data_IF_732187736930
#
_entry.id   IF_732187736930
#
_cell.length_a   1.000
_cell.length_b   1.000
_cell.length_c   1.000
_cell.angle_alpha   90.00
_cell.angle_beta   90.00
_cell.angle_gamma   90.00
#
_symmetry.space_group_name_H-M   'P 1'
#
loop_
_entity.id
_entity.type
_entity.pdbx_description
1 polymer ?
#
# COMPACT_ATOMS: atom_id res chain seq x y z
N UNK A 1 -4.52 28.03 54.73
CA UNK A 1 -6.14 27.55 54.83
C UNK A 1 -6.80 27.66 53.91
N UNK A 2 -6.63 26.56 53.34
CA UNK A 2 -8.43 26.10 52.75
C UNK A 2 -9.39 26.64 52.56
N UNK A 3 -10.28 26.88 50.70
CA UNK A 3 -10.75 25.42 50.46
C UNK A 3 -10.74 25.29 48.99
N UNK A 4 -10.43 24.11 48.55
CA UNK A 4 -10.99 23.49 47.46
C UNK A 4 -12.54 23.25 47.59
N UNK A 5 -12.66 23.46 46.42
CA UNK A 5 -14.51 22.94 45.81
C UNK A 5 -14.32 21.55 44.88
N UNK A 6 -14.71 20.80 45.50
CA UNK A 6 -14.93 19.73 44.61
C UNK A 6 -15.82 19.73 43.90
N UNK A 7 -15.88 19.53 42.62
CA UNK A 7 -16.62 19.30 41.64
C UNK A 7 -17.06 17.51 41.24
N UNK A 8 -18.00 17.22 41.71
CA UNK A 8 -18.63 15.68 41.62
C UNK A 8 -18.50 14.90 40.36
N UNK A 9 -17.92 13.55 40.55
CA UNK A 9 -17.96 12.58 40.31
C UNK A 9 -19.81 12.48 39.79
N UNK A 10 -19.69 12.02 38.36
CA UNK A 10 -20.73 11.03 38.18
C UNK A 10 -21.34 11.98 36.44
N UNK A 11 -20.16 11.77 35.64
CA UNK A 11 -20.64 11.44 34.16
C UNK A 11 -19.81 10.33 33.77
N UNK A 12 -20.41 9.99 32.95
CA UNK A 12 -20.07 8.18 32.91
C UNK A 12 -18.29 8.54 31.87
N UNK A 13 -17.12 8.22 32.26
CA UNK A 13 -16.34 8.19 31.71
C UNK A 13 -16.45 7.35 31.05
N UNK A 14 -16.65 8.33 29.21
CA UNK A 14 -16.10 7.04 28.07
C UNK A 14 -14.54 7.72 28.10
N UNK A 15 -13.86 6.23 27.91
CA UNK A 15 -12.81 5.98 27.70
C UNK A 15 -12.56 6.03 26.09
N UNK A 16 -11.80 6.93 25.72
CA UNK A 16 -11.90 6.38 24.39
C UNK A 16 -11.06 5.56 24.40
N UNK A 17 -11.54 4.44 23.41
CA UNK A 17 -11.03 3.85 22.89
C UNK A 17 -10.00 3.24 22.14
N UNK A 18 -8.85 3.55 22.90
CA UNK A 18 -7.28 3.52 22.66
C UNK A 18 -6.16 2.45 22.59
N UNK A 19 -7.11 1.12 23.57
CA UNK A 19 -6.66 0.24 24.34
C UNK A 19 -6.66 -1.02 23.00
N UNK A 20 -5.90 -1.67 22.91
CA UNK A 20 -5.78 -2.60 22.18
C UNK A 20 -6.72 -2.94 20.52
N UNK A 21 -6.15 -1.74 19.41
CA UNK A 21 -6.64 -1.82 18.09
C UNK A 21 -5.61 -2.70 16.75
N UNK A 22 -5.93 -3.49 16.75
CA UNK A 22 -4.83 -4.00 16.04
C UNK A 22 -4.34 -3.53 14.52
N UNK A 23 -5.07 -2.62 14.13
CA UNK A 23 -5.16 -1.82 13.50
C UNK A 23 -3.86 -0.82 12.52
N UNK A 24 -2.95 -0.75 13.59
CA UNK A 24 -1.93 0.40 13.86
C UNK A 24 -0.86 -0.52 14.21
N UNK A 25 -0.82 -2.13 14.19
CA UNK A 25 0.50 -3.16 14.36
C UNK A 25 1.00 -3.10 12.51
N UNK A 26 0.67 -2.70 11.79
CA UNK A 26 1.56 -2.91 10.17
C UNK A 26 2.31 -2.30 10.02
N UNK A 27 2.68 -0.85 10.62
CA UNK A 27 3.43 -0.05 10.07
C UNK A 27 5.44 -0.16 10.31
N UNK A 28 5.41 -0.85 11.68
CA UNK A 28 6.71 -1.48 12.07
C UNK A 28 6.89 -2.98 12.68
N UNK A 29 5.77 -3.46 12.94
CA UNK A 29 5.66 -5.12 12.91
C UNK A 29 6.38 -5.98 11.56
N UNK A 30 7.30 -4.89 10.87
CA UNK A 30 8.02 -6.09 9.86
C UNK A 30 8.97 -7.21 11.17
N UNK A 31 8.52 -7.67 11.88
CA UNK A 31 9.13 -8.79 13.29
C UNK A 31 8.25 -8.72 14.26
N UNK A 32 7.09 -10.00 14.10
CA UNK A 32 6.25 -10.93 14.79
C UNK A 32 5.61 -11.94 14.15
N UNK A 33 6.24 -13.15 13.21
CA UNK A 33 5.55 -13.68 12.25
C UNK A 33 6.63 -14.04 11.76
N UNK A 34 7.75 -14.97 11.85
CA UNK A 34 8.49 -15.67 11.42
C UNK A 34 7.87 -16.97 10.83
N UNK A 35 6.63 -17.06 10.82
CA UNK A 35 5.60 -18.29 9.84
C UNK A 35 4.76 -17.57 8.88
N UNK A 36 4.93 -17.28 8.06
CA UNK A 36 4.53 -16.67 6.79
C UNK A 36 4.35 -18.45 6.00
N UNK A 37 3.27 -18.93 6.40
CA UNK A 37 2.84 -20.04 6.27
C UNK A 37 2.06 -19.50 4.61
N UNK A 38 2.97 -19.90 3.60
CA UNK A 38 3.03 -19.61 1.87
C UNK A 38 1.76 -19.92 1.61
N UNK A 39 0.39 -19.38 1.01
CA UNK A 39 -0.70 -19.82 0.73
C UNK A 39 -0.49 -20.61 -0.93
N UNK A 40 0.59 -20.86 -1.26
CA UNK A 40 0.92 -21.15 -2.36
C UNK A 40 1.89 -22.35 -2.60
N UNK A 41 2.35 -23.72 -3.22
CA UNK A 41 3.58 -24.04 -3.75
C UNK A 41 4.23 -23.80 -4.42
N UNK A 42 5.58 -23.66 -4.10
CA UNK A 42 7.20 -23.04 -4.92
C UNK A 42 7.72 -24.36 -5.17
N UNK A 43 8.25 -24.64 -6.44
CA UNK A 43 9.29 -26.09 -6.67
C UNK A 43 9.91 -26.23 -5.81
N UNK A 44 10.38 -27.11 -5.39
CA UNK A 44 11.47 -27.66 -4.49
C UNK A 44 13.20 -27.36 -4.29
N UNK A 45 13.74 -26.87 -5.78
CA UNK A 45 14.28 -26.45 -5.75
C UNK A 45 14.66 -24.53 -6.30
N UNK A 46 13.37 -24.15 -5.42
CA UNK A 46 13.65 -22.65 -5.59
C UNK A 46 14.45 -22.41 -4.43
N UNK A 47 15.81 -21.45 -4.35
CA UNK A 47 16.58 -20.93 -3.69
C UNK A 47 15.91 -20.50 -2.31
N UNK A 48 16.23 -20.47 -1.05
CA UNK A 48 15.47 -20.03 0.33
C UNK A 48 16.53 -18.75 0.72
N UNK A 49 16.01 -18.28 0.85
CA UNK A 49 16.73 -16.92 1.55
C UNK A 49 15.91 -16.41 2.63
N UNK A 50 16.59 -16.24 4.26
CA UNK A 50 16.02 -15.34 5.12
C UNK A 50 15.55 -14.09 4.62
N UNK A 51 14.51 -13.90 5.37
CA UNK A 51 13.78 -12.55 5.18
C UNK A 51 13.26 -12.40 3.18
N UNK A 52 13.53 -13.10 2.34
CA UNK A 52 12.89 -13.28 1.06
C UNK A 52 11.56 -12.89 0.74
N UNK A 53 10.59 -13.18 1.61
CA UNK A 53 9.34 -12.15 2.36
C UNK A 53 9.36 -10.90 2.43
N UNK A 54 10.20 -10.37 3.48
CA UNK A 54 10.22 -9.01 3.32
C UNK A 54 11.18 -8.15 2.22
N UNK A 55 11.84 -8.87 1.39
CA UNK A 55 12.41 -8.83 0.39
C UNK A 55 11.20 -8.32 -1.12
N UNK A 56 10.39 -9.58 -0.81
CA UNK A 56 9.83 -9.11 -2.20
C UNK A 56 8.15 -8.14 -1.80
N UNK A 57 7.71 -7.96 -0.28
CA UNK A 57 6.76 -7.46 -0.18
C UNK A 57 7.27 -5.83 0.15
N UNK A 58 8.39 -5.71 0.09
CA UNK A 58 9.06 -4.46 0.07
C UNK A 58 8.94 -3.92 -1.48
N UNK A 59 9.46 -4.83 -2.42
CA UNK A 59 9.74 -4.40 -3.95
C UNK A 59 8.62 -4.36 -4.26
N UNK A 60 7.31 -5.04 -3.83
CA UNK A 60 6.08 -5.07 -4.36
C UNK A 60 5.55 -3.53 -4.36
N UNK A 61 5.87 -2.61 -3.07
CA UNK A 61 4.66 -2.03 -2.39
C UNK A 61 5.80 -0.95 -2.65
N UNK A 62 7.29 -0.57 -2.97
CA UNK A 62 7.93 0.63 -3.86
C UNK A 62 8.37 0.32 -5.32
N UNK A 63 8.54 -0.72 -6.02
CA UNK A 63 9.03 -0.45 -7.50
C UNK A 63 7.37 -0.75 -8.43
N UNK A 64 6.40 -1.11 -8.05
CA UNK A 64 5.42 -1.33 -8.69
C UNK A 64 4.27 -0.01 -8.32
N UNK A 65 3.47 -0.12 -9.46
CA UNK A 65 2.48 0.91 -9.48
C UNK A 65 1.22 -0.22 -8.61
N UNK A 66 0.33 0.71 -7.99
CA UNK A 66 -0.71 0.05 -6.73
C UNK A 66 -1.60 -1.01 -7.63
N UNK A 67 -1.67 -0.44 -8.57
CA UNK A 67 -2.62 -1.11 -9.46
C UNK A 67 -2.04 -2.79 -10.48
N UNK A 68 -0.60 -2.65 -10.13
CA UNK A 68 -0.14 -3.79 -10.56
C UNK A 68 -0.50 -4.52 -10.05
N UNK A 69 -0.64 -6.10 -10.48
CA UNK A 69 -1.09 -7.63 -10.61
C UNK A 69 -0.23 -8.22 -10.29
N UNK A 70 0.05 -8.94 -9.16
CA UNK A 70 1.20 -9.92 -8.70
C UNK A 70 0.92 -11.40 -8.55
N UNK A 71 1.64 -12.01 -9.84
CA UNK A 71 1.50 -14.00 -9.38
C UNK A 71 2.62 -13.79 -8.05
N UNK A 72 2.01 -14.08 -6.71
CA UNK A 72 3.13 -14.34 -5.62
C UNK A 72 3.80 -15.37 -6.12
N UNK A 73 3.52 -16.80 -6.80
CA UNK A 73 3.97 -17.81 -6.51
C UNK A 73 5.13 -17.49 -7.40
N UNK A 74 4.60 -16.97 -9.06
CA UNK A 74 6.04 -16.62 -9.71
C UNK A 74 6.63 -15.72 -8.85
N UNK A 75 6.52 -14.44 -8.70
CA UNK A 75 7.21 -13.32 -8.02
C UNK A 75 7.86 -13.74 -7.24
N UNK A 76 7.84 -14.84 -6.00
CA UNK A 76 8.77 -16.03 -5.20
C UNK A 76 9.64 -16.71 -5.87
N UNK A 77 9.72 -17.20 -6.84
CA UNK A 77 10.66 -17.76 -7.74
C UNK A 77 11.96 -16.48 -8.29
N UNK A 78 10.84 -15.74 -9.26
CA UNK A 78 11.81 -14.76 -9.55
C UNK A 78 12.84 -14.19 -8.91
N UNK A 79 11.88 -13.48 -7.02
CA UNK A 79 12.92 -12.82 -6.38
C UNK A 79 13.83 -13.57 -5.81
N UNK A 80 13.46 -14.82 -5.38
CA UNK A 80 14.57 -16.37 -5.08
C UNK A 80 15.86 -16.15 -6.15
N UNK A 81 15.37 -16.43 -7.73
CA UNK A 81 16.62 -16.30 -8.67
C UNK A 81 16.97 -15.27 -8.76
N UNK A 82 16.61 -14.13 -8.81
CA UNK A 82 17.77 -12.85 -8.69
C UNK A 82 18.30 -12.93 -7.73
N UNK A 83 18.35 -13.15 -6.69
CA UNK A 83 18.95 -12.62 -5.53
C UNK A 83 20.18 -14.09 -5.74
N UNK A 84 19.84 -15.64 -6.01
CA UNK A 84 21.01 -16.13 -6.57
C UNK A 84 21.69 -15.87 -7.52
N UNK A 85 21.36 -15.46 -8.51
CA UNK A 85 22.10 -14.96 -9.83
C UNK A 85 22.75 -13.55 -9.81
N UNK A 86 22.84 -13.16 -8.83
CA UNK A 86 23.38 -12.12 -8.22
C UNK A 86 24.17 -11.64 -7.04
N UNK A 87 24.96 -12.44 -6.77
CA UNK A 87 25.85 -12.87 -5.80
C UNK A 87 26.15 -11.38 -5.03
N UNK A 88 26.49 -11.35 -3.14
CA UNK A 88 26.28 -10.18 -2.73
C UNK A 88 27.43 -9.47 -3.61
N UNK A 89 29.13 -10.18 -3.44
CA UNK A 89 30.15 -9.61 -3.96
C UNK A 89 30.23 -9.13 -5.57
N UNK A 90 29.75 -9.86 -6.15
CA UNK A 90 29.98 -9.00 -7.48
C UNK A 90 29.01 -8.02 -7.40
N UNK A 91 27.23 -8.24 -7.13
CA UNK A 91 26.51 -6.86 -6.51
C UNK A 91 27.08 -5.64 -6.26
N UNK A 92 27.89 -5.86 -4.63
CA UNK A 92 28.69 -4.27 -4.04
C UNK A 92 29.69 -4.08 -5.36
N UNK A 93 30.49 -4.62 -5.93
CA UNK A 93 31.35 -4.62 -6.88
C UNK A 93 31.33 -3.62 -7.84
N UNK A 94 29.75 -4.11 -8.38
CA UNK A 94 28.74 -3.10 -9.37
C UNK A 94 28.35 -1.80 -8.67
N UNK A 95 28.14 -1.68 -7.43
CA UNK A 95 27.34 -0.71 -7.31
C UNK A 95 28.71 0.27 -6.78
N UNK A 96 29.67 0.01 -6.35
CA UNK A 96 30.81 0.43 -6.18
C UNK A 96 31.76 1.25 -7.66
N UNK A 97 31.63 0.47 -8.68
CA UNK A 97 31.86 1.08 -9.89
C UNK A 97 30.72 2.02 -10.40
N UNK A 98 29.37 2.34 -9.73
CA UNK A 98 28.04 3.37 -9.71
C UNK A 98 27.17 2.61 -10.91
N UNK A 99 26.87 1.23 -10.76
CA UNK A 99 26.17 0.59 -12.29
C UNK A 99 24.95 0.53 -11.18
N UNK A 100 23.97 1.75 -11.48
CA UNK A 100 22.57 2.09 -10.77
C UNK A 100 21.91 1.03 -11.17
N UNK A 101 21.64 0.13 -10.97
CA UNK A 101 20.75 -1.25 -11.60
C UNK A 101 21.44 -1.79 -10.13
N UNK A 102 22.65 -2.01 -10.04
CA UNK A 102 23.31 -3.09 -9.26
C UNK A 102 23.30 -2.18 -7.68
N UNK A 103 23.37 -0.49 -7.87
CA UNK A 103 23.17 0.52 -6.58
C UNK A 103 21.60 0.02 -5.73
N UNK A 104 20.70 -0.29 -7.14
CA UNK A 104 19.21 0.41 -6.46
C UNK A 104 18.71 -1.20 -6.12
N UNK A 105 19.30 -2.06 -6.39
CA UNK A 105 18.96 -3.99 -5.66
C UNK A 105 20.11 -4.06 -4.44
N UNK A 106 21.44 -3.58 -4.78
CA UNK A 106 22.10 -3.56 -3.02
C UNK A 106 20.86 -2.64 -1.83
N UNK A 107 20.91 -1.53 -2.67
CA UNK A 107 20.14 -0.97 -1.55
C UNK A 107 18.51 -1.54 -0.97
N UNK A 108 17.91 -2.37 -2.12
CA UNK A 108 16.79 -2.91 -1.97
C UNK A 108 17.23 -4.44 -0.85
N UNK A 109 18.20 -4.72 -1.22
CA UNK A 109 18.66 -5.87 -0.09
C UNK A 109 18.82 -5.39 1.44
N UNK A 110 19.99 -4.49 1.47
CA UNK A 110 20.07 -3.84 2.33
C UNK A 110 19.03 -3.51 3.37
N UNK A 111 18.22 -2.57 2.94
CA UNK A 111 16.73 -1.92 3.49
C UNK A 111 15.87 -3.53 4.32
N UNK A 112 15.99 -4.35 3.54
CA UNK A 112 15.26 -5.93 3.72
C UNK A 112 15.66 -7.05 4.49
N UNK A 113 17.40 -6.19 4.92
CA UNK A 113 18.47 -7.91 5.00
C UNK A 113 18.32 -8.87 4.95
N UNK A 114 17.87 -8.80 3.21
CA UNK A 114 17.97 -9.77 2.79
C UNK A 114 19.61 -10.06 2.02
N UNK A 115 19.65 -11.32 2.39
CA UNK A 115 20.99 -12.32 1.73
C UNK A 115 22.51 -11.23 2.25
N UNK A 116 21.64 -10.00 3.15
CA UNK A 116 23.20 -9.10 3.87
C UNK A 116 22.63 -8.32 4.88
N UNK A 117 23.70 -8.14 6.06
CA UNK A 117 23.31 -7.28 6.74
C UNK A 117 22.52 -5.55 6.63
N UNK A 118 21.57 -5.00 7.80
CA UNK A 118 21.07 -4.08 7.26
C UNK A 118 21.94 -2.72 7.51
N UNK A 119 22.01 -1.71 6.66
CA UNK A 119 22.19 -0.39 7.26
C UNK A 119 21.56 0.85 6.69
N UNK A 120 20.93 1.62 7.56
CA UNK A 120 19.60 2.30 6.69
C UNK A 120 20.50 3.23 6.38
N UNK A 121 21.93 3.40 6.47
CA UNK A 121 22.61 4.97 5.84
C UNK A 121 23.29 4.63 5.11
N UNK A 122 23.39 3.49 4.14
CA UNK A 122 24.21 2.75 3.43
C UNK A 122 23.24 2.73 2.38
N UNK A 123 21.98 2.73 2.56
CA UNK A 123 20.39 2.08 1.78
C UNK A 123 20.45 3.44 1.19
N UNK A 124 20.80 4.84 2.18
CA UNK A 124 19.78 6.04 1.94
C UNK A 124 21.34 6.79 0.54
N UNK A 125 22.74 6.16 0.99
CA UNK A 125 23.76 7.06 0.33
C UNK A 125 23.36 6.33 -1.21
N UNK A 126 23.34 5.08 -1.19
CA UNK A 126 23.38 4.92 -2.56
C UNK A 126 21.88 5.29 -3.63
N UNK A 127 20.71 5.76 -3.10
CA UNK A 127 19.57 6.20 -3.66
C UNK A 127 19.78 7.73 -3.57
N UNK A 128 20.27 8.16 -2.72
CA UNK A 128 21.00 9.44 -3.13
C UNK A 128 21.88 9.75 -4.12
N UNK A 129 22.74 8.76 -4.17
CA UNK A 129 24.04 8.95 -5.46
C UNK A 129 23.31 8.61 -6.70
N UNK A 130 22.28 7.79 -7.09
CA UNK A 130 21.63 7.10 -8.40
C UNK A 130 20.56 8.61 -8.60
N UNK A 131 20.20 9.68 -7.73
CA UNK A 131 19.40 10.62 -7.87
C UNK A 131 20.19 11.61 -8.42
N UNK A 132 21.51 11.97 -8.15
CA UNK A 132 22.63 12.62 -8.53
C UNK A 132 22.86 13.93 -7.45
N UNK A 133 22.47 13.63 -6.13
CA UNK A 133 22.20 14.23 -5.22
C UNK A 133 23.20 14.44 -4.03
N UNK A 134 24.66 13.00 -4.38
CA UNK A 134 26.03 12.90 -3.61
C UNK A 134 26.78 13.68 -4.86
N UNK A 135 27.84 14.97 -4.22
CA UNK A 135 28.85 15.64 -5.08
C UNK A 135 29.69 14.41 -5.58
N UNK A 136 30.20 13.64 -4.59
CA UNK A 136 31.59 12.90 -4.56
C UNK A 136 30.96 11.85 -5.27
N UNK A 137 30.43 11.19 -5.88
CA UNK A 137 29.80 9.68 -6.45
C UNK A 137 28.85 10.62 -7.14
N UNK A 138 29.36 9.67 -8.53
CA UNK A 138 27.91 9.47 -10.15
C UNK A 138 27.08 8.10 -10.39
N UNK A 139 26.32 7.50 -10.81
CA UNK A 139 25.83 6.85 -11.21
C UNK A 139 25.73 6.72 -12.58
N UNK A 140 26.05 5.68 -13.20
CA UNK A 140 25.91 5.54 -14.57
C UNK A 140 24.45 4.23 -14.95
N UNK A 141 24.58 4.60 -16.43
CA UNK A 141 22.87 3.59 -16.77
C UNK A 141 21.52 3.93 -15.83
N UNK A 142 21.41 5.30 -15.48
CA UNK A 142 19.83 5.72 -14.47
C UNK A 142 19.32 5.91 -15.61
N UNK A 143 18.30 4.77 -15.14
CA UNK A 143 17.16 5.25 -16.50
C UNK A 143 16.01 5.95 -15.53
N UNK A 144 14.61 6.21 -16.54
CA UNK A 144 13.57 6.91 -15.46
C UNK A 144 13.20 5.45 -14.93
N UNK A 145 13.26 4.75 -15.20
CA UNK A 145 12.37 3.25 -14.40
C UNK A 145 13.12 2.80 -12.91
N UNK A 146 14.93 2.98 -13.14
CA UNK A 146 15.92 3.04 -12.00
C UNK A 146 15.43 4.33 -11.18
N UNK A 147 15.25 5.49 -11.55
CA UNK A 147 15.21 6.67 -10.92
C UNK A 147 13.75 7.00 -10.09
N UNK A 148 12.73 6.47 -10.90
CA UNK A 148 11.31 6.19 -9.96
C UNK A 148 10.93 5.82 -8.84
N UNK A 149 11.82 4.39 -9.17
CA UNK A 149 11.88 3.14 -8.09
C UNK A 149 12.76 3.62 -7.23
N UNK A 150 14.15 4.34 -7.45
CA UNK A 150 14.87 4.53 -6.07
C UNK A 150 14.47 6.06 -5.10
N UNK A 151 13.47 7.16 -5.95
CA UNK A 151 12.69 8.08 -5.29
C UNK A 151 11.52 7.44 -4.56
N UNK A 152 10.59 6.25 -4.85
CA UNK A 152 9.89 5.72 -4.43
C UNK A 152 10.29 4.66 -2.94
N UNK A 153 11.48 4.21 -3.44
CA UNK A 153 12.23 3.64 -2.06
C UNK A 153 12.37 4.81 -0.77
N UNK A 154 13.23 5.56 -1.21
CA UNK A 154 14.02 6.55 -0.23
C UNK A 154 12.78 7.36 0.27
N UNK A 155 11.34 7.65 -0.21
CA UNK A 155 10.07 8.18 0.22
C UNK A 155 10.11 7.26 1.36
N UNK A 156 10.24 5.90 0.87
CA UNK A 156 9.34 4.86 2.02
C UNK A 156 10.71 4.82 3.38
N UNK A 157 11.95 4.65 3.09
CA UNK A 157 12.93 5.25 3.71
C UNK A 157 13.35 6.07 4.67
N UNK A 158 12.37 7.17 4.19
CA UNK A 158 11.93 8.61 5.35
C UNK A 158 10.42 8.24 5.63
N UNK A 159 9.62 7.63 5.15
CA UNK A 159 8.69 7.46 6.16
C UNK A 159 8.98 6.46 6.99
N UNK A 160 9.68 5.53 6.85
CA UNK A 160 10.38 4.48 8.31
C UNK A 160 10.76 4.94 9.13
N UNK A 161 12.08 6.24 8.91
CA UNK A 161 12.50 6.97 9.75
C UNK A 161 11.43 7.95 10.57
N UNK A 162 10.36 8.47 9.71
CA UNK A 162 9.30 9.04 10.63
C UNK A 162 8.62 8.32 11.79
N UNK A 163 8.16 6.88 11.21
CA UNK A 163 7.58 6.02 12.19
C UNK A 163 8.33 5.58 13.15
N UNK A 164 9.63 5.56 13.07
CA UNK A 164 10.25 5.18 14.37
C UNK A 164 10.38 6.24 15.39
N UNK A 165 9.84 7.34 15.23
CA UNK A 165 10.19 8.20 16.37
C UNK A 165 8.70 7.72 17.54
N UNK A 166 9.18 8.43 18.32
CA UNK A 166 7.97 8.04 19.77
C UNK A 166 6.81 8.53 19.26
N UNK A 167 5.32 8.18 19.64
CA UNK A 167 4.16 8.07 19.22
C UNK A 167 3.81 9.92 19.58
N UNK A 168 4.41 10.11 20.68
CA UNK A 168 4.70 11.89 20.92
C UNK A 168 5.00 13.02 20.15
N UNK A 169 6.05 12.11 19.23
CA UNK A 169 6.47 13.31 18.05
C UNK A 169 5.58 12.75 16.75
N UNK A 170 5.72 11.63 16.55
CA UNK A 170 4.81 10.89 14.91
C UNK A 170 3.71 12.01 14.56
N UNK A 171 2.67 11.50 15.80
CA UNK A 171 1.27 11.49 15.57
C UNK A 171 0.97 12.57 16.27
N UNK A 172 1.80 13.81 16.21
CA UNK A 172 1.35 15.26 16.88
C UNK A 172 1.56 16.18 15.80
N UNK A 173 1.22 17.43 16.30
CA UNK A 173 1.24 18.74 15.35
C UNK A 173 3.04 18.74 15.60
N UNK A 174 4.05 18.44 16.28
CA UNK A 174 5.36 18.44 16.50
C UNK A 174 6.14 17.52 15.10
N UNK A 175 5.51 16.53 14.94
CA UNK A 175 5.74 15.50 13.38
C UNK A 175 4.86 15.96 12.49
N UNK A 176 3.92 16.95 12.24
CA UNK A 176 3.49 17.30 11.11
C UNK A 176 4.32 18.57 11.18
N UNK A 177 4.76 19.98 11.36
CA UNK A 177 5.43 20.49 11.51
C UNK A 177 7.16 20.87 11.66
N UNK A 178 7.60 19.59 12.11
CA UNK A 178 9.00 19.68 12.71
C UNK A 178 9.92 18.52 11.79
N UNK A 179 9.06 17.12 11.19
CA UNK A 179 9.80 16.24 10.99
C UNK A 179 10.21 16.66 9.78
N UNK A 180 11.50 16.47 9.44
CA UNK A 180 12.08 16.58 8.27
C UNK A 180 12.23 15.43 7.23
N UNK A 181 12.45 14.16 7.78
CA UNK A 181 11.63 12.87 6.96
C UNK A 181 10.39 12.71 6.64
N UNK A 182 9.29 13.34 7.28
CA UNK A 182 8.02 13.42 6.26
C UNK A 182 8.08 13.96 5.21
N UNK A 183 8.43 15.49 5.50
CA UNK A 183 8.73 16.42 4.07
C UNK A 183 9.45 16.12 2.97
N UNK A 184 10.63 15.43 3.22
CA UNK A 184 11.32 14.18 2.20
C UNK A 184 10.82 13.38 1.49
N UNK A 185 9.68 12.75 2.28
CA UNK A 185 8.97 11.02 2.01
C UNK A 185 8.12 12.25 0.65
N UNK A 186 7.35 13.32 1.59
CA UNK A 186 6.83 13.86 0.65
C UNK A 186 7.25 14.52 -0.58
N UNK A 187 8.11 14.72 -0.58
CA UNK A 187 8.68 15.40 -1.77
C UNK A 187 9.25 14.13 -2.87
N UNK A 188 9.77 12.80 -2.27
CA UNK A 188 10.62 11.56 -2.98
C UNK A 188 9.18 11.45 -3.85
N UNK A 189 8.17 11.05 -3.04
CA UNK A 189 6.93 10.50 -3.64
C UNK A 189 6.05 11.51 -4.53
N UNK A 190 6.01 12.52 -4.24
CA UNK A 190 5.56 13.51 -5.58
C UNK A 190 6.73 13.19 -6.87
N UNK A 191 7.46 12.97 -6.63
CA UNK A 191 8.94 13.55 -7.65
C UNK A 191 8.67 11.55 -8.46
N UNK A 192 8.53 10.71 -7.80
CA UNK A 192 8.02 9.29 -8.24
C UNK A 192 6.77 9.30 -8.96
N UNK A 193 5.69 9.94 -8.46
CA UNK A 193 4.46 9.92 -9.28
C UNK A 193 4.45 10.55 -10.63
N UNK A 194 5.57 11.86 -10.29
CA UNK A 194 5.83 12.46 -11.71
C UNK A 194 6.43 12.23 -12.82
N UNK A 195 7.02 11.05 -12.58
CA UNK A 195 7.86 10.02 -13.33
C UNK A 195 6.82 8.57 -13.40
N UNK A 196 5.24 8.91 -12.93
CA UNK A 196 4.42 7.90 -13.48
C UNK A 196 4.61 6.89 -12.82
N UNK A 197 5.69 6.88 -11.69
CA UNK A 197 5.10 5.50 -10.54
C UNK A 197 4.40 6.11 -9.21
N UNK A 198 2.69 5.59 -9.59
CA UNK A 198 1.96 6.02 -8.30
C UNK A 198 2.37 4.37 -7.52
N UNK A 199 3.15 4.36 -6.54
CA UNK A 199 3.42 2.82 -6.08
C UNK A 199 2.53 3.34 -4.36
N UNK A 200 2.30 2.13 -3.69
CA UNK A 200 1.70 2.29 -1.94
C UNK A 200 2.57 2.81 -1.29
N UNK A 201 3.82 3.00 -1.56
CA UNK A 201 4.88 3.52 -0.94
C UNK A 201 4.50 4.96 -1.12
N UNK A 202 4.54 5.42 -2.35
CA UNK A 202 4.12 6.94 -2.70
C UNK A 202 2.79 7.47 -1.25
N UNK A 203 1.67 6.65 -1.84
CA UNK A 203 -0.17 6.84 -1.43
C UNK A 203 -0.06 6.91 0.15
N UNK A 204 1.03 5.79 0.67
CA UNK A 204 0.88 5.74 2.62
C UNK A 204 1.22 7.54 2.73
N UNK A 205 2.25 7.92 2.04
CA UNK A 205 2.86 9.16 2.52
C UNK A 205 1.66 10.35 2.68
N UNK A 206 0.63 10.50 1.50
CA UNK A 206 -0.34 10.85 1.21
C UNK A 206 -1.73 10.98 2.12
N UNK A 207 -1.52 9.66 2.55
CA UNK A 207 -2.90 8.86 3.67
C UNK A 207 -2.14 9.24 5.23
N UNK A 208 -1.00 9.58 5.40
CA UNK A 208 -0.38 9.51 6.55
C UNK A 208 -0.59 11.06 6.92
N UNK A 209 -0.32 11.80 6.13
CA UNK A 209 -0.50 13.05 6.49
C UNK A 209 -1.91 14.01 6.32
N UNK A 210 -2.69 13.01 5.89
CA UNK A 210 -3.84 13.11 6.11
C UNK A 210 -4.31 12.64 7.05
N UNK A 211 -3.89 11.50 8.23
CA UNK A 211 -4.50 11.41 9.02
C UNK A 211 -3.86 12.16 10.42
N UNK A 212 -2.57 12.83 10.18
CA UNK A 212 -1.91 13.46 11.44
C UNK A 212 -2.83 14.79 11.16
N UNK A 213 -2.91 15.36 9.54
CA UNK A 213 -3.65 16.44 9.78
C UNK A 213 -5.17 16.82 10.14
N UNK A 214 -5.51 15.82 10.51
CA UNK A 214 -6.50 15.68 11.47
C UNK A 214 -6.84 15.35 12.38
N UNK A 215 -5.27 14.79 13.33
CA UNK A 215 -5.31 14.97 14.76
C UNK A 215 -5.83 16.61 15.46
N UNK A 216 -6.63 16.26 16.84
CA UNK A 216 -6.85 17.39 16.90
C UNK A 216 -6.02 18.73 17.57
N UNK A 217 -4.53 18.24 17.63
CA UNK A 217 -3.08 19.43 17.60
C UNK A 217 -2.79 19.91 16.14
N UNK A 218 -3.34 19.24 14.88
CA UNK A 218 -2.74 20.77 13.59
C UNK A 218 -3.91 21.10 13.18
N UNK A 219 -5.04 20.77 12.93
CA UNK A 219 -6.12 21.32 12.34
C UNK A 219 -5.97 21.61 10.84
N UNK A 220 -5.26 21.35 10.09
CA UNK A 220 -4.66 22.05 8.87
C UNK A 220 -5.31 21.19 7.39
N UNK A 221 -5.34 21.70 6.81
CA UNK A 221 -5.24 20.62 4.96
C UNK A 221 -4.49 20.76 4.52
N UNK A 222 -3.23 19.55 4.36
CA UNK A 222 -2.29 19.12 3.76
C UNK A 222 -2.47 19.13 2.55
N UNK A 223 -3.50 19.25 1.82
CA UNK A 223 -3.57 19.24 0.10
C UNK A 223 -3.58 20.97 -0.10
N UNK A 224 -3.70 21.92 0.65
CA UNK A 224 -3.90 23.31 0.53
C UNK A 224 -2.56 23.82 1.24
N UNK A 225 -1.78 23.73 2.27
CA UNK A 225 -1.33 24.06 3.59
C UNK A 225 -0.03 24.48 2.46
N UNK A 226 1.04 25.49 3.40
CA UNK A 226 2.03 26.00 2.66
C UNK A 226 3.04 25.11 3.10
N UNK A 227 3.13 23.27 3.69
CA UNK A 227 4.02 22.96 4.13
C UNK A 227 4.15 21.70 2.44
N UNK A 228 3.24 21.17 2.64
CA UNK A 228 2.76 20.02 2.11
C UNK A 228 1.65 20.40 0.84
N UNK A 229 0.98 21.36 0.60
CA UNK A 229 0.06 21.76 -0.72
C UNK A 229 0.84 22.21 -2.02
N UNK A 230 2.25 22.02 -2.23
CA UNK A 230 3.13 22.08 -3.48
C UNK A 230 3.30 20.84 -3.90
N UNK A 231 3.08 19.49 -3.57
CA UNK A 231 3.37 18.70 -3.97
C UNK A 231 2.01 18.19 -4.90
N UNK A 232 1.78 18.29 -5.55
CA UNK A 232 0.60 18.38 -6.72
C UNK A 232 0.28 17.08 -7.04
N UNK A 233 1.66 16.51 -7.63
CA UNK A 233 1.49 15.03 -8.19
C UNK A 233 0.94 13.45 -6.79
N UNK A 234 1.62 14.37 -5.87
CA UNK A 234 1.43 13.59 -4.89
C UNK A 234 -0.67 13.51 -4.44
N UNK A 235 -0.96 14.71 -4.63
CA UNK A 235 -1.84 14.86 -4.17
C UNK A 235 -3.15 14.66 -5.16
N UNK A 236 -2.89 14.77 -6.61
CA UNK A 236 -3.72 14.20 -7.64
C UNK A 236 -4.09 13.05 -7.85
N UNK A 237 -2.66 11.76 -7.68
CA UNK A 237 -3.07 10.48 -7.45
C UNK A 237 -3.39 9.95 -6.36
N UNK A 238 -3.30 10.71 -4.91
CA UNK A 238 -4.21 9.77 -4.49
C UNK A 238 -5.58 10.13 -3.78
N UNK A 239 -6.17 11.61 -4.92
CA UNK A 239 -7.14 11.66 -5.32
C UNK A 239 -8.30 10.55 -6.23
N UNK A 240 -7.74 10.14 -7.37
CA UNK A 240 -7.59 9.37 -8.27
C UNK A 240 -7.68 7.54 -7.60
N UNK A 241 -6.53 7.41 -6.16
CA UNK A 241 -6.97 6.38 -5.27
C UNK A 241 -7.82 6.42 -4.55
N UNK A 242 -8.33 7.80 -4.20
CA UNK A 242 -9.33 7.61 -3.10
C UNK A 242 -11.15 7.61 -3.94
N UNK A 243 -11.15 8.40 -5.22
CA UNK A 243 -11.93 7.70 -5.94
C UNK A 243 -11.93 6.39 -6.87
N UNK A 244 -10.79 5.42 -6.44
CA UNK A 244 -10.92 4.61 -6.82
C UNK A 244 -11.59 3.53 -5.53
N UNK A 245 -11.39 3.55 -4.39
CA UNK A 245 -11.73 3.17 -3.58
C UNK A 245 -12.96 3.14 -2.94
N UNK A 246 -13.86 4.67 -3.28
CA UNK A 246 -14.91 4.85 -3.70
C UNK A 246 -15.98 4.18 -3.93
N UNK A 247 -15.27 3.72 -5.34
CA UNK A 247 -15.86 2.97 -6.73
C UNK A 247 -15.84 0.83 -6.49
N UNK A 248 -15.11 1.33 -5.60
CA UNK A 248 -15.05 -0.40 -5.00
C UNK A 248 -15.84 -0.53 -3.66
N UNK A 249 -15.91 0.22 -2.77
CA UNK A 249 -17.08 0.63 -1.50
C UNK A 249 -18.48 0.51 -2.32
N UNK A 250 -18.72 1.11 -3.39
CA UNK A 250 -20.24 1.21 -3.81
C UNK A 250 -20.64 0.42 -4.52
N UNK A 251 -19.93 -0.12 -5.13
CA UNK A 251 -20.00 -1.47 -6.23
C UNK A 251 -18.99 -2.65 -5.95
N UNK A 252 -19.03 -3.38 -4.60
CA UNK A 252 -18.28 -4.36 -4.55
C UNK A 252 -18.37 -5.67 -5.34
N UNK A 253 -19.58 -5.82 -6.07
CA UNK A 253 -19.14 -7.03 -7.17
C UNK A 253 -18.99 -6.48 -8.39
N UNK A 254 -18.65 -5.81 -8.47
CA UNK A 254 -17.16 -5.08 -10.19
C UNK A 254 -16.08 -5.54 -9.57
N UNK A 255 -15.91 -5.60 -8.12
CA UNK A 255 -14.31 -5.41 -7.66
C UNK A 255 -13.76 -6.77 -6.96
N UNK A 256 -14.96 -7.20 -6.48
CA UNK A 256 -14.70 -8.24 -5.42
C UNK A 256 -14.91 -9.63 -6.18
N UNK A 257 -14.35 -10.64 -5.82
CA UNK A 257 -14.62 -12.06 -6.62
C UNK A 257 -15.91 -12.58 -5.53
N UNK A 258 -17.11 -12.69 -5.99
CA UNK A 258 -18.18 -12.97 -5.88
C UNK A 258 -18.05 -14.77 -5.08
N UNK A 259 -16.81 -15.49 -5.43
CA UNK A 259 -16.46 -16.71 -4.58
C UNK A 259 -17.05 -16.97 -3.31
N UNK A 260 -17.54 -17.66 -3.01
CA UNK A 260 -17.42 -17.82 -1.40
C UNK A 260 -15.85 -18.49 -0.51
N UNK A 261 -15.59 -18.02 0.04
CA UNK A 261 -14.39 -18.25 0.81
C UNK A 261 -13.13 -17.37 0.15
N UNK A 262 -13.70 -16.52 -0.90
CA UNK A 262 -12.42 -15.75 -1.95
C UNK A 262 -12.31 -14.43 -1.57
N UNK A 263 -11.51 -13.74 -1.16
CA UNK A 263 -11.35 -12.34 -0.74
C UNK A 263 -10.72 -11.59 -1.82
N UNK A 264 -10.26 -12.20 -3.03
CA UNK A 264 -10.38 -11.04 -4.41
C UNK A 264 -10.55 -9.73 -4.40
N UNK A 265 -9.95 -8.65 -3.73
CA UNK A 265 -10.39 -7.34 -4.53
C UNK A 265 -9.60 -6.92 -5.43
N UNK A 266 -9.97 -6.18 -6.06
CA UNK A 266 -8.85 -5.48 -7.48
C UNK A 266 -9.41 -4.48 -7.56
N UNK A 267 -8.74 -3.66 -7.96
CA UNK A 267 -9.20 -1.73 -7.35
C UNK A 267 -9.37 -1.19 -9.29
N UNK A 268 -9.71 -2.56 -10.19
CA UNK A 268 -9.73 -2.32 -11.69
C UNK A 268 -11.17 -3.19 -11.42
N UNK A 269 -12.24 -2.79 -12.19
CA UNK A 269 -13.34 -3.92 -12.40
C UNK A 269 -13.27 -5.06 -13.49
N UNK A 270 -12.51 -4.70 -14.25
CA UNK A 270 -11.72 -5.52 -15.78
C UNK A 270 -10.27 -6.67 -14.93
N UNK A 271 -10.21 -6.42 -14.05
CA UNK A 271 -9.46 -7.45 -13.59
C UNK A 271 -9.94 -8.59 -13.37
N UNK A 272 -11.36 -8.65 -13.00
CA UNK A 272 -12.26 -9.92 -12.83
C UNK A 272 -12.96 -9.82 -13.73
N UNK A 273 -13.05 -11.12 -14.07
CA UNK A 273 -14.36 -12.20 -15.30
C UNK A 273 -15.36 -11.72 -14.86
N UNK A 274 -16.12 -11.06 -15.63
CA UNK A 274 -17.76 -10.92 -14.88
C UNK A 274 -18.77 -12.16 -15.68
N UNK A 275 -19.84 -12.56 -14.92
CA UNK A 275 -20.31 -13.74 -15.74
C UNK A 275 -21.11 -13.44 -16.78
N UNK A 276 -20.60 -14.54 -17.96
CA UNK A 276 -21.05 -14.39 -19.24
C UNK A 276 -22.59 -13.93 -19.34
N UNK A 277 -23.38 -14.63 -18.02
CA UNK A 277 -25.10 -14.95 -18.55
C UNK A 277 -25.55 -13.23 -18.66
N UNK A 278 -26.80 -13.52 -19.04
CA UNK A 278 -27.91 -12.57 -18.70
C UNK A 278 -28.66 -11.71 -17.44
N UNK A 279 -28.08 -12.12 -16.20
CA UNK A 279 -27.69 -11.80 -14.95
C UNK A 279 -27.76 -9.75 -14.89
N UNK A 280 -28.51 -9.38 -14.19
CA UNK A 280 -28.91 -8.03 -13.93
C UNK A 280 -27.54 -7.50 -13.61
N UNK A 281 -26.79 -5.83 -14.45
CA UNK A 281 -25.74 -5.31 -14.11
C UNK A 281 -25.86 -5.31 -12.72
N UNK A 282 -26.15 -4.51 -12.14
CA UNK A 282 -26.08 -4.31 -10.15
C UNK A 282 -25.92 -5.44 -9.55
N UNK A 283 -26.58 -7.21 -9.79
CA UNK A 283 -25.68 -8.12 -9.04
C UNK A 283 -25.19 -8.83 -10.14
N UNK A 284 -24.45 -8.23 -10.59
CA UNK A 284 -23.48 -9.21 -11.87
C UNK A 284 -22.37 -9.57 -10.89
N UNK A 285 -21.77 -10.94 -11.18
CA UNK A 285 -20.74 -10.96 -10.48
C UNK A 285 -19.32 -11.16 -10.51
N UNK A 286 -18.51 -10.57 -10.17
CA UNK A 286 -16.62 -10.66 -10.84
C UNK A 286 -15.91 -11.90 -10.11
N UNK A 287 -15.28 -12.30 -10.75
CA UNK A 287 -14.33 -13.67 -10.46
C UNK A 287 -12.98 -13.94 -10.55
N UNK A 288 -12.05 -13.69 -10.16
CA UNK A 288 -10.49 -13.69 -10.32
C UNK A 288 -10.20 -15.09 -10.64
N UNK A 289 -11.14 -16.19 -11.18
CA UNK A 289 -10.81 -17.30 -11.56
C UNK A 289 -11.77 -18.02 -12.32
N UNK A 290 -11.92 -18.84 -13.54
CA UNK A 290 -12.97 -20.07 -13.74
C UNK A 290 -13.31 -20.99 -12.32
N UNK A 291 -12.20 -21.37 -12.14
CA UNK A 291 -12.97 -22.47 -10.72
C UNK A 291 -13.44 -21.41 -9.41
N UNK A 292 -13.46 -20.25 -9.33
CA UNK A 292 -14.12 -19.05 -8.22
C UNK A 292 -15.51 -18.88 -9.04
N UNK A 293 -15.82 -18.87 -9.96
CA UNK A 293 -16.89 -19.05 -11.16
C UNK A 293 -17.77 -20.41 -10.58
N UNK A 294 -16.76 -21.27 -11.06
CA UNK A 294 -17.75 -22.79 -10.58
C UNK A 294 -17.95 -22.90 -9.12
N UNK A 295 -17.16 -22.44 -8.47
CA UNK A 295 -17.55 -22.46 -7.26
C UNK A 295 -18.95 -21.62 -6.26
N UNK A 296 -18.96 -20.55 -7.49
CA UNK A 296 -20.26 -19.62 -6.95
C UNK A 296 -21.42 -20.17 -7.50
N UNK A 297 -21.05 -20.82 -8.38
CA UNK A 297 -22.34 -20.77 -9.46
C UNK A 297 -23.56 -21.75 -8.51
N UNK A 298 -23.85 -22.55 -7.75
CA UNK A 298 -24.63 -23.60 -6.77
C UNK A 298 -25.28 -22.14 -6.75
N UNK A 299 -25.08 -21.38 -6.20
CA UNK A 299 -25.92 -20.06 -5.79
C UNK A 299 -26.00 -19.30 -6.80
N UNK A 300 -25.21 -19.06 -7.50
CA UNK A 300 -25.24 -17.74 -8.38
C UNK A 300 -26.64 -18.16 -9.92
N UNK A 301 -26.40 -19.74 -10.01
CA UNK A 301 -27.63 -20.41 -11.16
C UNK A 301 -28.57 -19.47 -11.03
N UNK A 302 -29.36 -19.67 -9.87
CA UNK A 302 -30.62 -18.83 -9.25
C UNK A 302 -31.39 -17.64 -9.95
N UNK A 303 -30.17 -16.81 -10.07
CA UNK A 303 -29.75 -15.63 -10.40
C UNK A 303 -29.35 -15.20 -11.73
N UNK A 304 -28.53 -16.39 -12.27
CA UNK A 304 -28.22 -16.15 -13.67
C UNK A 304 -29.41 -16.03 -14.48
N UNK A 305 -30.24 -15.77 -15.48
CA UNK A 305 -31.14 -15.92 -16.40
C UNK A 305 -30.18 -16.55 -17.63
N UNK A 306 -30.37 -17.30 -18.41
CA UNK A 306 -29.74 -17.32 -19.64
C UNK A 306 -30.72 -16.62 -20.42
N UNK A 307 -31.07 -15.73 -21.44
CA UNK A 307 -31.71 -15.84 -22.23
C UNK A 307 -31.99 -13.65 -22.91
N UNK A 308 -32.12 -13.23 -22.12
CA UNK A 308 -32.32 -11.41 -22.10
C UNK A 308 -31.18 -10.83 -21.98
N UNK A 309 -30.38 -10.46 -22.97
CA UNK A 309 -29.06 -9.72 -22.49
C UNK A 309 -29.84 -8.25 -22.18
N UNK A 310 -28.73 -7.74 -20.94
CA UNK A 310 -28.81 -6.76 -20.29
C UNK A 310 -28.32 -5.67 -21.56
N UNK A 311 -28.83 -4.11 -21.99
CA UNK A 311 -28.68 -3.39 -22.08
C UNK A 311 -27.06 -2.77 -21.79
N UNK A 312 -26.55 -2.53 -22.87
CA UNK A 312 -24.69 -2.63 -23.00
C UNK A 312 -24.14 -1.03 -22.64
N UNK A 313 -25.27 -0.63 -21.63
CA UNK A 313 -25.07 0.77 -21.54
C UNK A 313 -23.37 0.80 -20.85
N UNK A 314 -22.08 1.89 -20.96
CA UNK A 314 -21.11 1.67 -20.39
C UNK A 314 -20.67 1.72 -19.25
N UNK A 315 -20.04 0.71 -18.55
CA UNK A 315 -20.21 0.43 -17.20
C UNK A 315 -19.93 1.85 -15.78
N UNK A 316 -19.46 2.72 -16.98
CA UNK A 316 -18.42 3.99 -16.87
C UNK A 316 -19.48 4.61 -16.21
N UNK A 317 -21.08 4.88 -16.90
CA UNK A 317 -22.23 6.22 -16.58
C UNK A 317 -22.81 6.01 -15.70
N UNK A 318 -23.06 4.55 -15.31
CA UNK A 318 -23.84 4.37 -14.09
C UNK A 318 -23.26 4.45 -12.56
N UNK A 319 -21.93 3.62 -12.83
CA UNK A 319 -21.05 4.39 -11.62
C UNK A 319 -20.75 5.89 -11.25
N UNK A 320 -20.92 6.48 -12.27
CA UNK A 320 -20.79 8.36 -12.36
C UNK A 320 -21.77 8.59 -11.83
N UNK A 321 -23.10 8.16 -11.80
CA UNK A 321 -24.16 8.74 -11.52
C UNK A 321 -24.37 8.44 -10.14
N UNK A 322 -24.01 7.31 -9.59
CA UNK A 322 -24.11 6.91 -8.57
C UNK A 322 -23.10 7.53 -7.55
N UNK A 323 -21.92 7.49 -7.83
CA UNK A 323 -20.89 8.47 -7.35
C UNK A 323 -20.93 9.70 -7.29
N UNK A 324 -21.76 11.10 -7.71
CA UNK A 324 -22.41 12.01 -8.51
C UNK A 324 -23.34 12.59 -7.24
N UNK A 325 -24.16 11.25 -6.77
CA UNK A 325 -25.02 12.07 -5.55
C UNK A 325 -23.91 12.32 -4.10
N UNK A 326 -24.41 13.75 -4.23
CA UNK A 326 -23.20 14.51 -3.45
C UNK A 326 -23.74 14.16 -1.88
N UNK A 327 -24.52 12.94 -1.65
CA UNK A 327 -24.47 12.66 0.53
C UNK A 327 -23.60 11.50 0.53
N UNK A 328 -22.60 11.55 1.60
CA UNK A 328 -21.70 11.34 2.61
C UNK A 328 -20.67 12.11 2.65
N UNK A 329 -20.81 12.93 3.61
CA UNK A 329 -19.93 13.93 4.32
C UNK A 329 -18.85 12.96 5.67
N UNK A 330 -18.09 12.79 6.23
CA UNK A 330 -17.46 12.69 8.02
C UNK A 330 -17.30 10.97 7.76
N UNK A 331 -17.51 9.97 7.10
CA UNK A 331 -17.13 8.84 7.25
C UNK A 331 -15.80 7.79 6.37
N UNK A 332 -14.89 8.88 5.45
CA UNK A 332 -13.68 8.44 4.73
C UNK A 332 -12.67 8.25 5.33
N UNK A 333 -12.50 9.15 7.03
CA UNK A 333 -11.35 8.46 7.49
C UNK A 333 -10.56 7.41 7.71
N UNK A 334 -11.72 6.09 7.88
CA UNK A 334 -11.24 4.64 8.04
C UNK A 334 -11.09 3.95 6.98
N UNK A 335 -10.65 3.86 5.76
CA UNK A 335 -10.08 2.84 5.48
C UNK A 335 -9.11 2.27 5.40
N UNK A 336 -8.40 1.10 6.54
CA UNK A 336 -7.16 0.29 6.38
C UNK A 336 -7.17 -0.59 5.46
N UNK A 337 -5.90 -0.38 4.67
CA UNK A 337 -5.76 -1.58 3.47
C UNK A 337 -4.83 -2.19 4.64
N UNK A 338 -5.14 -3.90 4.69
CA UNK A 338 -4.56 -4.76 5.39
C UNK A 338 -3.20 -4.89 4.16
N UNK A 339 -2.40 -4.87 4.10
CA UNK A 339 -1.19 -4.91 3.36
C UNK A 339 -0.88 -5.83 3.82
N UNK A 340 -0.67 -6.60 5.19
CA UNK A 340 -0.18 -7.75 4.77
C UNK A 340 -0.12 -8.86 4.49
N UNK A 341 -1.63 -9.24 3.97
CA UNK A 341 -1.46 -10.36 3.10
C UNK A 341 -2.56 -10.13 1.86
N UNK A 342 -1.81 -10.49 0.22
CA UNK A 342 -2.58 -10.52 -0.52
C UNK A 342 -3.98 -11.87 -1.19
N UNK A 343 -4.66 -11.98 0.53
CA UNK A 343 -6.05 -12.84 0.51
C UNK A 343 -5.70 -13.08 2.38
N UNK A 344 -7.48 -13.04 2.53
CA UNK A 344 -8.20 -13.23 3.34
C UNK A 344 -8.80 -12.03 4.27
N UNK A 345 -9.75 -11.89 4.10
CA UNK A 345 -10.15 -11.07 5.89
C UNK A 345 -10.68 -12.22 7.00
N UNK A 346 -10.28 -12.69 8.00
CA UNK A 346 -10.59 -13.40 8.94
C UNK A 346 -12.15 -12.38 9.54
N UNK A 347 -12.91 -12.98 9.16
CA UNK A 347 -13.97 -13.18 9.68
C UNK A 347 -14.28 -13.40 10.76
N UNK A 348 -14.19 -12.79 11.76
CA UNK A 348 -14.89 -12.95 13.29
C UNK A 348 -15.83 -12.67 13.41
N UNK A 349 -16.70 -14.05 13.30
CA UNK A 349 -18.04 -14.46 13.61
C UNK A 349 -18.30 -14.41 15.31
N UNK A 350 -19.22 -13.23 15.33
CA UNK A 350 -19.54 -13.27 16.96
C UNK A 350 -20.82 -14.64 16.92
N UNK A 351 -19.79 -15.53 17.59
CA UNK A 351 -21.29 -16.67 18.44
C UNK A 351 -20.03 -17.19 19.15
N UNK A 352 -20.44 -17.07 20.34
CA UNK A 352 -20.41 -17.44 21.67
C UNK A 352 -19.25 -16.65 22.69
#
# INVERSE_FOLDING_TARGET
MSNAREIGENAPFIEPVLKHDPRWAGCWCWGKGDTDHLTYRVPEDTPRYHKLLRYMSFKQVAFFPYTRRINHRTFHIESAWCITRRPIEQLEFEAEQGDAESMLELALRIATSCGITGDALRCVDLLETILGRRASKSAYNVTVDIRRRALSMLSQAHMDKHHLKPPEVRATALGYFRDSDLVLAARDADAAIALGLVSEATLEVARHLIIIAMGDDVKSNPKTDRRFGKYKALWSAYADFMGTLKKVKLAPQRYECAAPGCSVIRLRGRDLRRCGGACPLKFKPGYCSRACQERDWPRHKAVCRHGELPDRRDDSEEIRDLCSRKSLGADIALITFNTRTGYCPIILNDSD
#
